data_IF_736896103625
#
_entry.id   IF_736896103625
#
_cell.length_a   1.000
_cell.length_b   1.000
_cell.length_c   1.000
_cell.angle_alpha   90.00
_cell.angle_beta   90.00
_cell.angle_gamma   90.00
#
_symmetry.space_group_name_H-M   'P 1'
#
loop_
_entity.id
_entity.type
_entity.pdbx_description
1 polymer ?
#
# COMPACT_ATOMS: atom_id res chain seq x y z
N UNK A 1 -22.88 1.19 18.67
CA UNK A 1 -21.54 2.55 18.11
C UNK A 1 -20.30 2.15 18.92
N UNK A 2 -20.80 2.76 20.43
CA UNK A 2 -19.40 3.24 21.19
C UNK A 2 -18.79 1.83 21.09
N UNK A 3 -19.00 0.47 21.49
CA UNK A 3 -18.46 -0.66 21.24
C UNK A 3 -17.82 -1.06 20.06
N UNK A 4 -18.00 -1.00 18.78
CA UNK A 4 -16.52 -0.78 17.68
C UNK A 4 -15.69 0.05 17.53
N UNK A 5 -16.77 1.50 17.70
CA UNK A 5 -15.82 2.65 17.54
C UNK A 5 -14.27 2.55 18.24
N UNK A 6 -14.30 1.63 19.65
CA UNK A 6 -13.41 1.24 20.44
C UNK A 6 -12.42 0.05 20.14
N UNK A 7 -12.90 -0.69 19.14
CA UNK A 7 -12.31 -1.95 18.48
C UNK A 7 -11.32 -1.51 17.44
N UNK A 8 -11.60 -0.69 16.51
CA UNK A 8 -11.20 -0.54 15.01
C UNK A 8 -10.68 0.91 14.72
N UNK A 9 -11.06 1.94 14.82
CA UNK A 9 -10.37 3.47 15.37
C UNK A 9 -9.30 3.35 16.01
N UNK A 10 -7.97 4.18 16.08
CA UNK A 10 -7.01 4.28 16.20
C UNK A 10 -7.12 6.21 17.22
N UNK A 11 -8.60 5.91 17.74
CA UNK A 11 -8.58 7.68 17.27
C UNK A 11 -9.45 8.29 16.92
N UNK A 12 -10.14 9.81 17.35
CA UNK A 12 -11.04 10.41 16.37
C UNK A 12 -9.89 11.78 15.62
N UNK A 13 -9.01 11.89 16.24
CA UNK A 13 -7.96 12.56 15.87
C UNK A 13 -6.84 12.07 15.83
N UNK A 14 -5.49 12.73 14.83
CA UNK A 14 -4.31 12.33 14.78
C UNK A 14 -3.81 12.65 16.46
N UNK A 15 -3.88 13.18 17.27
CA UNK A 15 -3.51 13.58 18.40
C UNK A 15 -3.93 12.22 19.24
N UNK A 16 -5.19 12.42 18.80
CA UNK A 16 -5.71 10.79 19.78
C UNK A 16 -5.20 9.69 19.62
N UNK A 17 -4.44 9.60 18.04
CA UNK A 17 -3.83 8.34 18.03
C UNK A 17 -2.76 8.28 18.57
N UNK A 18 -1.76 9.10 18.73
CA UNK A 18 -0.78 9.64 19.29
C UNK A 18 -0.23 8.17 20.78
N UNK A 19 -0.82 8.22 21.76
CA UNK A 19 -0.36 7.31 22.52
C UNK A 19 -0.62 5.82 22.18
N UNK A 20 -1.70 5.48 21.49
CA UNK A 20 -2.03 4.06 20.79
C UNK A 20 -0.60 3.63 19.99
N UNK A 21 -0.42 4.75 19.15
CA UNK A 21 0.73 4.75 18.03
C UNK A 21 2.31 4.41 18.99
N UNK A 22 2.37 5.06 20.22
CA UNK A 22 3.39 4.82 21.24
C UNK A 22 3.62 3.63 21.85
N UNK A 23 2.63 3.25 22.03
CA UNK A 23 2.34 1.70 22.63
C UNK A 23 2.38 0.36 22.30
N UNK A 24 1.98 0.92 20.60
CA UNK A 24 2.27 -0.28 19.30
C UNK A 24 3.77 -0.36 19.41
N UNK A 25 4.30 0.56 18.81
CA UNK A 25 6.09 1.24 18.60
C UNK A 25 6.67 0.54 20.01
N UNK A 26 6.27 0.46 21.56
CA UNK A 26 7.20 0.17 22.28
C UNK A 26 7.33 -1.57 22.22
N UNK A 27 6.07 -2.17 21.66
CA UNK A 27 5.96 -3.26 21.16
C UNK A 27 6.49 -4.16 20.11
N UNK A 28 7.57 -3.02 19.14
CA UNK A 28 7.85 -3.17 17.97
C UNK A 28 7.32 -3.09 16.88
N UNK A 29 5.64 -2.92 16.74
CA UNK A 29 4.78 -2.78 16.23
C UNK A 29 4.62 -1.32 15.43
N UNK A 30 5.15 -1.55 13.68
CA UNK A 30 4.80 -0.46 12.85
C UNK A 30 2.85 0.07 12.74
N UNK A 31 2.88 1.75 12.30
CA UNK A 31 1.37 2.12 12.05
C UNK A 31 1.17 2.26 10.65
N UNK A 32 0.06 2.48 10.29
CA UNK A 32 0.00 3.10 9.27
C UNK A 32 -1.96 3.60 9.46
N UNK A 33 -1.45 4.87 10.22
CA UNK A 33 -3.07 5.75 10.01
C UNK A 33 -3.44 5.53 8.70
N UNK A 34 -4.67 5.81 8.48
CA UNK A 34 -5.70 5.97 7.70
C UNK A 34 -6.83 6.98 7.82
N UNK A 35 -7.34 7.75 7.26
CA UNK A 35 -8.05 8.51 7.70
C UNK A 35 -9.86 8.28 6.69
N UNK A 36 -10.65 7.93 7.39
CA UNK A 36 -11.63 7.07 7.12
C UNK A 36 -12.33 8.10 6.01
N UNK A 37 -11.90 8.78 4.98
CA UNK A 37 -13.58 9.32 3.71
C UNK A 37 -13.30 8.83 2.57
N UNK A 38 -14.16 7.89 2.25
CA UNK A 38 -14.14 7.28 0.73
C UNK A 38 -15.02 8.03 0.21
N UNK A 39 -15.08 8.13 -1.00
CA UNK A 39 -16.72 9.09 -2.50
C UNK A 39 -17.14 7.55 -2.03
N UNK A 40 -19.05 7.70 -2.53
CA UNK A 40 -20.27 6.99 -2.74
C UNK A 40 -19.35 5.90 -3.49
N UNK A 41 -19.74 4.77 -3.04
CA UNK A 41 -20.02 3.45 -3.93
C UNK A 41 -20.07 3.52 -5.40
N UNK A 42 -21.57 4.28 -5.88
CA UNK A 42 -21.64 4.46 -6.89
C UNK A 42 -21.25 5.51 -7.90
N UNK A 43 -20.04 5.79 -6.94
CA UNK A 43 -19.02 6.70 -8.37
C UNK A 43 -19.37 8.37 -7.84
N UNK A 44 -20.38 8.10 -7.46
CA UNK A 44 -21.46 10.10 -7.18
C UNK A 44 -20.16 11.14 -6.24
N UNK A 45 -19.86 12.21 -6.62
CA UNK A 45 -18.75 13.20 -6.34
C UNK A 45 -18.89 13.07 -4.86
N UNK A 46 -17.70 13.15 -4.17
CA UNK A 46 -17.58 14.14 -2.86
C UNK A 46 -17.90 15.28 -2.72
N UNK A 47 -18.61 16.27 -1.86
CA UNK A 47 -18.26 17.32 -1.56
C UNK A 47 -17.21 18.04 -1.83
N UNK A 48 -17.38 18.51 -2.68
CA UNK A 48 -15.64 19.60 -3.36
C UNK A 48 -14.67 20.25 -1.97
N UNK A 49 -16.05 20.87 -1.18
CA UNK A 49 -15.28 21.60 -0.01
C UNK A 49 -14.69 20.70 0.99
N UNK A 50 -15.05 19.54 1.11
CA UNK A 50 -13.92 18.73 1.99
C UNK A 50 -12.91 17.92 1.46
N UNK A 51 -12.39 18.07 0.27
CA UNK A 51 -11.28 17.76 -0.70
C UNK A 51 -10.13 18.73 0.05
N UNK A 52 -10.07 19.77 0.63
CA UNK A 52 -9.25 20.62 0.93
C UNK A 52 -8.89 20.39 2.29
N UNK A 53 -10.01 20.03 2.73
CA UNK A 53 -9.88 19.27 5.00
C UNK A 53 -9.02 17.76 4.88
N UNK A 54 -9.31 17.22 3.64
CA UNK A 54 -8.80 15.94 4.01
C UNK A 54 -7.84 16.20 3.45
N UNK A 55 -7.04 16.71 2.78
CA UNK A 55 -5.56 17.46 2.25
C UNK A 55 -5.12 17.75 3.49
N UNK A 56 -5.81 18.69 3.92
CA UNK A 56 -4.84 19.10 5.76
C UNK A 56 -4.86 17.92 6.06
N UNK A 57 -5.58 17.28 6.64
CA UNK A 57 -5.70 16.53 7.83
C UNK A 57 -4.20 14.93 7.50
N UNK A 58 -4.43 14.96 6.28
CA UNK A 58 -3.22 13.53 5.93
C UNK A 58 -1.89 14.76 5.98
N UNK A 59 -1.66 16.15 5.42
CA UNK A 59 -0.62 16.49 5.55
C UNK A 59 0.29 17.14 7.14
N UNK A 60 -1.16 17.15 8.15
CA UNK A 60 -0.79 16.80 9.79
C UNK A 60 -0.78 15.36 10.51
N UNK A 61 -1.12 14.26 9.53
CA UNK A 61 -0.76 12.99 10.07
C UNK A 61 0.78 12.80 9.80
N UNK A 62 1.10 13.67 8.59
CA UNK A 62 2.15 13.42 8.12
C UNK A 62 3.23 13.81 8.92
N UNK A 63 3.03 15.00 9.91
CA UNK A 63 4.17 15.77 10.66
C UNK A 63 3.55 15.44 11.73
N UNK A 64 2.83 14.88 12.51
CA UNK A 64 2.71 14.06 13.61
C UNK A 64 3.72 13.46 13.23
N UNK A 65 3.09 11.73 12.49
CA UNK A 65 4.15 10.68 12.56
C UNK A 65 5.79 10.79 12.18
N UNK A 66 6.02 12.12 11.36
CA UNK A 66 7.40 12.80 11.46
C UNK A 66 8.12 12.98 12.61
N UNK A 67 7.05 14.06 13.36
CA UNK A 67 7.53 14.01 14.62
C UNK A 67 7.95 13.09 15.63
N UNK A 68 7.32 11.78 15.49
CA UNK A 68 7.25 10.52 16.19
C UNK A 68 8.44 9.31 15.79
N UNK A 69 8.40 9.64 14.78
CA UNK A 69 9.72 9.31 14.23
C UNK A 69 10.94 9.48 14.81
N UNK A 70 11.18 10.82 14.59
CA UNK A 70 12.30 11.65 15.24
C UNK A 70 12.73 11.03 16.85
N UNK A 71 11.64 11.17 16.98
CA UNK A 71 11.51 10.43 18.90
C UNK A 71 11.76 9.47 18.94
N UNK A 72 11.47 8.46 18.09
CA UNK A 72 11.72 6.94 18.70
C UNK A 72 12.38 6.13 17.75
N UNK A 73 12.88 6.90 16.54
CA UNK A 73 13.62 5.90 15.84
C UNK A 73 13.98 6.92 14.55
N UNK A 74 15.41 7.95 15.96
CA UNK A 74 16.60 8.85 15.59
C UNK A 74 17.44 8.20 14.04
N UNK A 75 17.62 7.14 14.08
CA UNK A 75 18.27 6.12 13.17
C UNK A 75 17.55 5.18 12.25
N UNK A 76 17.27 5.44 11.31
CA UNK A 76 16.53 4.37 10.51
C UNK A 76 17.15 4.24 9.39
N UNK A 77 18.68 4.23 8.80
CA UNK A 77 19.10 3.98 7.83
C UNK A 77 19.78 1.86 8.68
N UNK A 78 19.50 1.44 9.52
CA UNK A 78 19.24 0.30 9.74
C UNK A 78 18.08 -0.52 9.33
N UNK A 79 17.00 0.11 8.84
CA UNK A 79 15.70 -0.32 8.00
C UNK A 79 15.37 -0.11 6.58
N UNK A 80 16.56 0.10 5.85
CA UNK A 80 15.86 0.74 4.66
C UNK A 80 15.53 1.62 4.46
N UNK A 81 15.80 3.04 5.48
CA UNK A 81 15.20 4.30 5.59
C UNK A 81 13.20 4.24 6.55
N UNK A 82 13.41 2.73 7.13
CA UNK A 82 11.73 2.82 7.38
C UNK A 82 11.96 3.38 8.74
N UNK A 83 11.23 4.54 9.26
CA UNK A 83 11.25 5.10 10.60
C UNK A 83 9.52 4.09 10.91
N UNK A 84 9.02 3.28 10.55
CA UNK A 84 7.87 3.03 10.90
C UNK A 84 6.67 3.83 11.03
N UNK A 85 6.68 4.97 10.56
CA UNK A 85 5.96 5.95 10.80
C UNK A 85 5.33 6.40 9.18
N UNK A 86 4.12 5.51 8.35
CA UNK A 86 3.22 5.75 7.64
C UNK A 86 2.39 6.36 7.88
N UNK A 87 1.56 6.51 6.17
CA UNK A 87 0.40 6.85 6.02
C UNK A 87 -0.53 6.68 4.72
N UNK A 88 -1.53 6.08 4.90
CA UNK A 88 -2.19 6.06 4.03
C UNK A 88 -3.75 7.18 3.49
N UNK A 89 -3.25 7.15 2.09
CA UNK A 89 -4.06 8.13 1.25
C UNK A 89 -4.74 7.44 -0.08
N UNK A 90 -6.18 7.86 -0.04
CA UNK A 90 -7.30 7.34 -1.01
C UNK A 90 -7.26 8.85 -2.01
N UNK A 91 -6.85 8.34 -3.39
CA UNK A 91 -7.02 9.43 -4.49
C UNK A 91 -8.49 9.65 -4.81
N UNK A 92 -9.47 8.93 -4.79
CA UNK A 92 -11.00 8.98 -5.05
C UNK A 92 -11.42 10.45 -3.95
N UNK A 93 -10.78 9.94 -2.67
CA UNK A 93 -11.31 11.11 -1.31
C UNK A 93 -10.94 12.17 -2.17
N UNK A 94 -9.82 12.77 -3.03
CA UNK A 94 -9.25 13.59 -3.50
C UNK A 94 -9.52 14.71 -4.74
N UNK A 95 -10.52 13.57 -6.04
CA UNK A 95 -10.89 13.88 -6.65
C UNK A 95 -12.58 13.33 -7.51
N UNK A 96 -12.98 13.65 -8.74
CA UNK A 96 -13.68 13.16 -9.34
C UNK A 96 -13.43 12.19 -10.58
N UNK A 97 -14.04 11.07 -10.66
CA UNK A 97 -13.25 10.13 -11.75
C UNK A 97 -14.23 10.04 -12.68
N UNK A 98 -13.48 9.89 -13.98
CA UNK A 98 -13.77 9.53 -15.12
C UNK A 98 -12.76 8.84 -15.82
N UNK A 99 -13.59 7.70 -17.10
CA UNK A 99 -12.53 6.53 -16.97
C UNK A 99 -11.68 6.99 -18.33
N UNK A 100 -11.21 5.78 -18.04
CA UNK A 100 -10.48 4.51 -19.50
C UNK A 100 -8.87 4.96 -19.68
N UNK A 101 -8.45 3.18 -19.48
CA UNK A 101 -7.24 3.59 -20.43
C UNK A 101 -7.22 1.49 -20.22
N UNK A 102 -6.53 1.17 -21.87
CA UNK A 102 -5.48 -0.02 -22.15
C UNK A 102 -6.68 -0.91 -22.36
N UNK A 103 -6.39 -1.76 -23.49
CA UNK A 103 -7.02 -2.82 -24.58
C UNK A 103 -6.60 -4.16 -24.31
N UNK A 104 -5.30 -4.48 -23.73
CA UNK A 104 -4.49 -6.10 -24.27
C UNK A 104 -4.19 -6.34 -22.61
N UNK A 105 -4.88 -6.21 -21.66
CA UNK A 105 -4.29 -6.65 -20.22
C UNK A 105 -5.71 -6.17 -19.72
N UNK A 106 -6.27 -8.05 -19.16
CA UNK A 106 -7.23 -7.89 -18.26
C UNK A 106 -7.56 -6.05 -17.29
N UNK A 107 -8.67 -5.82 -17.54
CA UNK A 107 -8.83 -4.16 -16.65
C UNK A 107 -8.57 -4.52 -15.19
N UNK A 108 -7.85 -3.98 -15.00
CA UNK A 108 -7.77 -2.52 -15.17
C UNK A 108 -6.43 -2.64 -16.27
N UNK A 109 -5.53 -2.82 -16.51
CA UNK A 109 -4.47 -3.09 -16.96
C UNK A 109 -3.34 -2.71 -16.58
N UNK A 110 -2.26 -2.14 -17.00
CA UNK A 110 -1.08 -1.95 -16.97
C UNK A 110 -0.44 -0.55 -16.73
N UNK A 111 0.00 0.07 -15.75
CA UNK A 111 0.62 1.54 -15.99
C UNK A 111 1.83 1.25 -16.54
N UNK A 112 2.03 2.36 -17.46
CA UNK A 112 3.40 2.51 -18.46
C UNK A 112 3.39 4.23 -18.68
N UNK A 113 4.44 4.66 -19.05
CA UNK A 113 4.76 5.93 -19.06
C UNK A 113 4.18 6.50 -19.87
N UNK A 114 3.82 7.80 -19.65
CA UNK A 114 2.69 8.30 -20.58
C UNK A 114 1.13 8.54 -20.16
N UNK A 115 0.92 7.60 -19.62
CA UNK A 115 -0.48 6.75 -18.93
C UNK A 115 -1.14 8.13 -18.54
N UNK A 116 -0.14 8.98 -17.72
CA UNK A 116 -1.53 10.31 -17.31
C UNK A 116 -1.40 11.34 -18.35
N UNK A 117 -0.22 11.45 -18.87
CA UNK A 117 -0.52 12.56 -19.98
C UNK A 117 -1.77 11.76 -20.95
N UNK A 118 -1.58 11.02 -21.42
CA UNK A 118 -2.78 10.15 -21.76
C UNK A 118 -4.20 10.45 -21.06
N UNK A 119 -4.05 9.95 -20.07
CA UNK A 119 -5.43 10.87 -19.43
C UNK A 119 -5.42 11.90 -19.49
N UNK A 120 -4.76 12.78 -19.21
CA UNK A 120 -4.70 14.44 -18.99
C UNK A 120 -5.23 14.77 -20.83
N UNK A 121 -4.87 14.28 -22.03
CA UNK A 121 -5.14 14.44 -22.77
C UNK A 121 -6.44 13.67 -23.71
N UNK A 122 -6.74 12.77 -22.79
CA UNK A 122 -7.68 11.94 -23.81
C UNK A 122 -9.44 12.15 -24.29
N UNK A 123 -9.85 12.23 -25.57
CA UNK A 123 -10.68 12.65 -26.37
C UNK A 123 -12.00 12.62 -25.34
N UNK A 124 -12.23 11.91 -24.43
CA UNK A 124 -13.52 11.84 -23.70
C UNK A 124 -13.44 12.69 -22.23
N UNK A 125 -12.17 13.59 -22.39
CA UNK A 125 -11.72 14.25 -20.95
C UNK A 125 -12.52 15.81 -20.67
N UNK A 126 -13.63 15.79 -20.28
CA UNK A 126 -14.16 17.46 -20.35
C UNK A 126 -12.88 18.40 -19.83
N UNK A 127 -13.04 19.54 -19.39
CA UNK A 127 -12.31 20.54 -19.20
C UNK A 127 -12.34 20.62 -17.93
N UNK A 128 -13.23 20.60 -17.26
CA UNK A 128 -13.40 20.42 -15.90
C UNK A 128 -12.63 19.07 -15.29
N UNK A 129 -12.76 18.24 -15.77
CA UNK A 129 -11.85 17.02 -15.34
C UNK A 129 -10.94 16.98 -15.49
N UNK A 130 -10.19 17.47 -16.66
CA UNK A 130 -8.65 17.88 -16.81
C UNK A 130 -8.30 19.14 -15.78
N UNK A 131 -8.74 19.98 -15.11
CA UNK A 131 -8.64 20.70 -13.96
C UNK A 131 -8.50 19.84 -12.64
N UNK A 132 -9.09 19.17 -12.80
CA UNK A 132 -9.56 17.81 -11.39
C UNK A 132 -8.46 17.01 -11.57
N UNK A 133 -7.90 16.76 -12.56
CA UNK A 133 -6.82 16.07 -12.60
C UNK A 133 -5.44 16.63 -12.36
N UNK A 134 -5.06 17.71 -13.23
CA UNK A 134 -3.95 18.73 -12.61
C UNK A 134 -4.16 18.75 -10.77
N UNK A 135 -5.17 19.31 -10.29
CA UNK A 135 -5.07 19.81 -8.82
C UNK A 135 -5.26 18.79 -8.34
N UNK A 136 -5.20 17.32 -8.58
CA UNK A 136 -5.17 16.23 -8.31
C UNK A 136 -3.58 15.69 -7.99
N UNK A 137 -3.19 16.15 -9.25
CA UNK A 137 -1.25 15.84 -9.33
C UNK A 137 -0.85 16.60 -8.10
N UNK A 138 -0.90 18.08 -8.44
CA UNK A 138 -0.21 18.98 -7.30
C UNK A 138 -0.70 18.61 -5.48
N UNK A 139 -1.52 18.34 -5.67
CA UNK A 139 -2.25 17.56 -4.07
C UNK A 139 -1.28 16.85 -3.85
N UNK A 140 -1.03 15.67 -4.63
CA UNK A 140 -0.62 14.41 -4.25
C UNK A 140 0.82 14.19 -3.83
N UNK A 141 1.63 15.86 -5.29
CA UNK A 141 2.74 15.59 -5.70
C UNK A 141 3.33 16.59 -3.84
N UNK A 142 2.48 17.48 -3.11
CA UNK A 142 2.75 18.52 -2.26
C UNK A 142 2.61 17.19 -1.34
N UNK A 143 1.61 16.49 -0.62
CA UNK A 143 2.19 15.60 0.25
C UNK A 143 2.94 14.47 0.05
N UNK A 144 3.39 14.12 -0.75
CA UNK A 144 4.40 13.36 -1.14
C UNK A 144 6.25 14.22 -1.28
N UNK A 145 6.06 15.43 -1.26
CA UNK A 145 7.17 16.48 -0.54
C UNK A 145 7.00 16.60 0.94
N UNK A 146 5.63 16.87 1.27
CA UNK A 146 5.69 16.78 2.71
C UNK A 146 6.45 15.52 3.45
N UNK A 147 6.15 14.18 2.86
CA UNK A 147 6.45 12.59 3.03
C UNK A 147 8.09 12.60 3.05
N UNK A 148 8.25 12.87 2.35
CA UNK A 148 9.54 12.60 2.22
C UNK A 148 10.39 13.58 3.37
N UNK A 149 9.96 15.03 3.16
CA UNK A 149 10.76 15.90 4.09
C UNK A 149 10.82 15.79 5.38
N UNK A 150 9.36 14.62 6.11
CA UNK A 150 9.13 14.26 7.37
C UNK A 150 10.09 12.37 7.22
N UNK A 151 10.51 12.49 6.25
CA UNK A 151 10.79 10.79 5.83
C UNK A 151 9.55 9.62 6.11
N UNK A 152 8.71 9.91 5.92
CA UNK A 152 7.04 9.30 6.10
C UNK A 152 7.12 9.21 4.90
N UNK A 153 6.57 7.45 4.49
CA UNK A 153 6.15 6.74 3.70
C UNK A 153 4.67 6.85 3.66
N UNK A 154 3.97 7.15 2.34
CA UNK A 154 2.59 7.06 1.96
C UNK A 154 1.96 5.98 1.37
N UNK A 155 1.54 5.42 1.45
CA UNK A 155 0.60 4.21 1.01
C UNK A 155 -0.37 4.53 -0.01
N UNK A 156 -0.77 4.82 -1.04
CA UNK A 156 -1.39 5.16 -1.81
C UNK A 156 -2.53 3.59 -1.89
N UNK A 157 -3.69 4.21 -1.54
CA UNK A 157 -4.53 3.08 -1.59
C UNK A 157 -5.05 2.60 -3.08
N UNK A 158 -5.18 1.41 -3.47
CA UNK A 158 -6.00 1.01 -4.59
C UNK A 158 -7.53 0.71 -4.25
N UNK A 159 -8.04 1.36 -5.30
CA UNK A 159 -9.10 1.32 -5.39
C UNK A 159 -10.47 0.51 -6.25
N UNK A 160 -11.61 0.50 -6.58
CA UNK A 160 -12.63 0.07 -7.54
C UNK A 160 -11.39 -0.19 -9.07
N UNK A 161 -11.61 -1.07 -9.54
CA UNK A 161 -11.03 -0.87 -10.93
C UNK A 161 -11.42 -0.23 -12.06
N UNK A 162 -12.30 0.51 -12.19
CA UNK A 162 -12.18 1.63 -12.80
C UNK A 162 -11.68 3.02 -12.86
N UNK A 163 -11.27 3.14 -11.37
CA UNK A 163 -10.47 4.17 -10.92
C UNK A 163 -8.75 4.02 -11.02
N UNK A 164 -8.49 2.92 -10.59
CA UNK A 164 -7.32 2.24 -10.87
C UNK A 164 -6.17 2.31 -12.03
N UNK A 165 -6.73 2.39 -13.19
CA UNK A 165 -5.84 2.98 -13.95
C UNK A 165 -5.23 4.36 -13.58
N UNK A 166 -5.90 5.03 -13.39
CA UNK A 166 -5.40 6.46 -13.82
C UNK A 166 -4.62 6.58 -11.85
N UNK A 167 -5.24 5.80 -10.93
CA UNK A 167 -4.36 5.84 -9.63
C UNK A 167 -2.55 5.09 -9.81
N UNK A 168 -2.71 4.18 -10.92
CA UNK A 168 -1.36 3.33 -11.06
C UNK A 168 -0.55 3.98 -11.74
N UNK A 169 -1.14 4.77 -12.57
CA UNK A 169 -0.62 6.02 -13.52
C UNK A 169 0.40 7.09 -12.44
N UNK A 170 -0.71 7.49 -12.06
CA UNK A 170 -0.23 8.63 -10.93
C UNK A 170 1.01 7.86 -10.15
N UNK A 171 0.54 7.15 -9.57
CA UNK A 171 1.42 5.90 -8.59
C UNK A 171 3.18 5.51 -8.95
N UNK A 172 3.11 5.41 -10.21
CA UNK A 172 4.26 4.64 -11.15
C UNK A 172 4.95 5.96 -11.21
N UNK A 173 4.45 7.11 -11.58
CA UNK A 173 5.13 8.34 -11.57
C UNK A 173 5.80 8.89 -10.65
N UNK A 174 4.72 8.78 -9.80
CA UNK A 174 5.42 9.27 -8.35
C UNK A 174 6.38 8.58 -7.67
N UNK A 175 6.60 7.29 -7.81
CA UNK A 175 7.53 6.44 -7.46
C UNK A 175 8.58 6.47 -8.15
N UNK A 176 9.05 7.01 -9.22
CA UNK A 176 9.61 7.01 -10.10
C UNK A 176 10.27 8.50 -9.98
N UNK A 177 9.40 9.43 -9.45
CA UNK A 177 9.98 10.85 -8.97
C UNK A 177 10.48 10.86 -7.30
N UNK A 178 10.05 9.90 -6.45
CA UNK A 178 10.30 10.47 -4.99
C UNK A 178 10.93 9.03 -4.32
N UNK A 179 11.08 7.33 -4.85
CA UNK A 179 12.04 6.99 -4.60
C UNK A 179 13.26 6.58 -4.93
N UNK A 180 14.09 6.41 -4.02
CA UNK A 180 15.41 6.32 -4.98
C UNK A 180 16.22 5.16 -3.86
N UNK A 181 17.23 4.62 -4.82
CA UNK A 181 17.53 3.07 -4.00
C UNK A 181 18.45 3.23 -2.89
N UNK A 182 19.12 4.33 -2.72
CA UNK A 182 19.98 4.39 -1.39
C UNK A 182 19.03 5.54 -0.18
N UNK A 183 17.86 5.46 -0.58
CA UNK A 183 16.99 6.18 0.45
C UNK A 183 15.84 5.64 0.62
N UNK A 184 14.54 6.24 1.63
CA UNK A 184 13.66 5.89 1.74
C UNK A 184 12.75 5.90 0.56
N UNK A 185 11.80 4.76 -0.05
CA UNK A 185 10.78 4.22 -0.47
C UNK A 185 9.88 5.14 -0.25
N UNK A 186 9.52 6.60 -0.09
CA UNK A 186 8.83 7.30 0.16
C UNK A 186 7.32 7.44 -0.27
N UNK A 187 7.16 6.82 -1.80
CA UNK A 187 5.64 6.43 -2.14
C UNK A 187 5.62 4.89 -2.36
N UNK A 188 4.49 4.65 -1.91
CA UNK A 188 4.08 2.80 -2.19
C UNK A 188 2.79 2.60 -2.77
N UNK A 189 2.61 1.83 -3.53
CA UNK A 189 1.72 1.72 -4.45
C UNK A 189 1.33 0.08 -3.73
N UNK A 190 -0.69 0.26 -3.59
CA UNK A 190 -1.33 -0.59 -3.75
C UNK A 190 -1.47 -1.94 -4.43
N UNK A 191 -1.29 -3.21 -4.39
CA UNK A 191 -1.39 -4.02 -5.65
C UNK A 191 -2.50 -5.17 -4.98
N UNK A 192 -3.45 -5.45 -5.48
CA UNK A 192 -4.63 -5.93 -5.67
C UNK A 192 -4.93 -7.12 -6.06
N UNK A 193 -4.71 -8.48 -4.89
CA UNK A 193 -4.62 -10.04 -5.51
C UNK A 193 -5.40 -10.28 -6.35
N UNK A 194 -6.75 -9.91 -5.66
CA UNK A 194 -8.06 -10.44 -6.57
C UNK A 194 -8.61 -10.40 -7.84
N UNK A 195 -7.41 -9.39 -8.24
CA UNK A 195 -7.75 -8.89 -10.07
C UNK A 195 -7.04 -9.61 -10.59
N UNK A 196 -7.39 -10.48 -11.77
CA UNK A 196 -6.53 -10.80 -12.91
C UNK A 196 -5.16 -10.67 -12.91
N UNK A 197 -4.93 -8.95 -12.93
CA UNK A 197 -3.96 -9.07 -13.72
C UNK A 197 -2.45 -8.78 -12.69
N UNK A 198 -3.31 -9.20 -11.50
CA UNK A 198 -1.94 -9.08 -10.79
C UNK A 198 -0.62 -9.64 -10.58
N UNK A 199 -0.41 -11.03 -11.19
CA UNK A 199 1.16 -11.57 -11.50
C UNK A 199 1.76 -10.45 -12.64
N UNK A 200 1.36 -9.84 -13.26
CA UNK A 200 1.53 -9.05 -14.72
C UNK A 200 1.78 -7.92 -13.79
N UNK A 201 1.29 -7.59 -13.24
CA UNK A 201 1.49 -6.31 -12.63
C UNK A 201 2.68 -6.06 -11.64
N UNK A 202 2.45 -7.19 -10.62
CA UNK A 202 4.35 -7.61 -9.82
C UNK A 202 5.07 -7.91 -10.63
N UNK A 203 5.40 -8.60 -11.84
CA UNK A 203 6.04 -8.72 -12.52
C UNK A 203 6.76 -7.13 -13.26
N UNK A 204 5.99 -6.20 -13.86
CA UNK A 204 6.01 -5.57 -14.63
C UNK A 204 6.89 -4.24 -13.61
N UNK A 205 6.22 -4.25 -12.54
CA UNK A 205 6.38 -3.06 -11.17
C UNK A 205 7.99 -3.34 -11.04
N UNK A 206 8.22 -4.98 -10.38
CA UNK A 206 9.42 -5.48 -10.31
C UNK A 206 10.50 -5.21 -11.38
N UNK A 207 10.16 -5.08 -12.84
CA UNK A 207 10.85 -4.87 -13.62
C UNK A 207 11.15 -3.38 -14.00
N UNK A 208 10.03 -2.49 -14.31
CA UNK A 208 10.14 -1.35 -14.21
C UNK A 208 10.78 -0.52 -13.08
N UNK A 209 10.86 -0.74 -11.59
CA UNK A 209 12.04 -0.08 -10.69
C UNK A 209 13.24 -0.43 -11.31
N UNK A 210 13.54 -1.65 -11.68
CA UNK A 210 15.30 -2.10 -12.07
C UNK A 210 15.41 -1.10 -13.14
N UNK A 211 14.69 -1.31 -14.18
CA UNK A 211 15.20 -0.24 -15.29
C UNK A 211 15.09 1.29 -14.70
N UNK A 212 14.16 1.20 -14.50
CA UNK A 212 14.04 3.15 -13.67
C UNK A 212 14.89 3.49 -12.53
N UNK A 213 15.32 2.76 -11.94
CA UNK A 213 16.56 3.00 -10.86
C UNK A 213 15.99 3.43 -9.25
N UNK A 214 14.59 3.27 -9.20
CA UNK A 214 14.36 3.34 -8.11
C UNK A 214 14.12 1.83 -7.19
N UNK A 215 13.94 2.22 -5.58
CA UNK A 215 13.39 1.28 -4.81
C UNK A 215 11.93 1.07 -5.12
N UNK A 216 11.84 0.06 -5.17
CA UNK A 216 10.03 -0.27 -5.06
C UNK A 216 9.61 -1.06 -3.70
N UNK A 217 8.52 0.00 -3.26
CA UNK A 217 8.19 -1.03 -1.63
C UNK A 217 6.48 -0.67 -2.60
N UNK A 218 5.88 -1.91 -1.92
CA UNK A 218 4.54 -2.26 -2.44
C UNK A 218 3.65 -2.67 -1.33
N UNK A 219 2.50 -2.59 -1.04
CA UNK A 219 1.46 -2.79 -0.03
C UNK A 219 0.83 -3.64 -0.93
N UNK A 220 1.03 -4.98 -0.43
CA UNK A 220 0.04 -6.02 -1.11
C UNK A 220 -1.48 -6.65 -0.55
N UNK A 221 -2.35 -6.40 -1.06
CA UNK A 221 -3.85 -6.38 -0.02
C UNK A 221 -4.35 -7.58 -0.65
N UNK A 222 -4.98 -8.68 -0.20
CA UNK A 222 -6.68 -9.22 -0.98
C UNK A 222 -7.27 -8.87 -2.25
N UNK A 223 -8.06 -7.26 -1.51
CA UNK A 223 -8.87 -6.24 -1.74
C UNK A 223 -10.23 -6.19 -1.84
N UNK A 224 -10.75 -5.00 -1.56
CA UNK A 224 -12.03 -4.55 -1.01
C UNK A 224 -13.25 -4.81 -1.82
N UNK A 225 -13.12 -4.86 -3.02
CA UNK A 225 -14.41 -4.24 -3.68
C UNK A 225 -14.32 -5.56 -4.68
N UNK A 226 -14.04 -6.69 -4.62
CA UNK A 226 -14.47 -8.06 -5.56
C UNK A 226 -15.96 -7.91 -5.98
N UNK A 227 -16.86 -7.77 -5.16
CA UNK A 227 -18.60 -7.81 -5.48
C UNK A 227 -18.89 -6.55 -6.35
N UNK A 228 -18.26 -5.22 -5.74
CA UNK A 228 -18.71 -3.70 -6.85
C UNK A 228 -17.93 -4.20 -8.06
N UNK A 229 -16.54 -4.84 -8.50
CA UNK A 229 -15.84 -4.96 -9.34
C UNK A 229 -17.18 -5.80 -10.43
N UNK A 230 -17.38 -7.14 -9.61
CA UNK A 230 -17.68 -8.28 -10.23
C UNK A 230 -19.28 -7.55 -10.95
N UNK A 231 -20.04 -6.95 -9.82
CA UNK A 231 -21.59 -6.45 -10.29
C UNK A 231 -21.30 -5.30 -11.33
N UNK A 232 -20.22 -4.90 -11.37
CA UNK A 232 -19.95 -3.45 -12.21
C UNK A 232 -19.74 -3.78 -13.92
N UNK A 233 -19.33 -5.27 -13.88
CA UNK A 233 -18.36 -5.72 -14.90
C UNK A 233 -19.71 -6.14 -15.69
N UNK A 234 -20.68 -6.87 -14.98
CA UNK A 234 -21.67 -7.33 -15.08
C UNK A 234 -23.13 -6.28 -15.91
N UNK A 235 -23.06 -4.93 -15.06
CA UNK A 235 -23.85 -4.28 -15.51
C UNK A 235 -23.77 -3.36 -16.42
N UNK A 236 -22.29 -3.59 -16.73
CA UNK A 236 -21.77 -2.76 -17.71
C UNK A 236 -22.11 -3.70 -19.40
N UNK A 237 -22.44 -4.49 -19.10
CA UNK A 237 -22.78 -5.47 -20.35
C UNK A 237 -21.44 -6.09 -20.79
N UNK A 238 -20.20 -5.89 -20.41
CA UNK A 238 -19.05 -6.30 -20.93
C UNK A 238 -18.78 -7.79 -20.96
N UNK A 239 -17.90 -8.46 -22.28
CA UNK A 239 -17.63 -9.28 -22.55
C UNK A 239 -16.71 -10.39 -21.74
N UNK A 240 -16.81 -11.19 -21.70
CA UNK A 240 -15.21 -12.46 -21.25
C UNK A 240 -15.86 -12.24 -19.27
N UNK A 241 -14.35 -12.58 -18.88
CA UNK A 241 -14.06 -13.50 -17.52
C UNK A 241 -13.86 -12.21 -16.52
N UNK A 242 -14.35 -10.40 -16.84
CA UNK A 242 -14.13 -9.83 -15.95
C UNK A 242 -13.00 -9.14 -15.41
N UNK A 243 -12.45 -8.22 -14.32
CA UNK A 243 -11.46 -8.39 -13.93
C UNK A 243 -10.69 -8.96 -12.65
N UNK A 244 -12.01 -9.67 -11.64
CA UNK A 244 -11.73 -10.23 -10.27
C UNK A 244 -11.86 -11.49 -11.10
N UNK A 245 -11.51 -12.41 -10.39
CA UNK A 245 -10.91 -13.78 -9.92
C UNK A 245 -11.80 -14.50 -9.42
N UNK A 246 -12.37 -15.77 -10.05
CA UNK A 246 -13.47 -16.32 -10.00
C UNK A 246 -13.69 -16.83 -8.19
N UNK A 247 -12.66 -17.17 -8.24
CA UNK A 247 -12.55 -17.67 -6.25
C UNK A 247 -11.53 -17.17 -5.69
N UNK A 248 -11.98 -17.69 -4.12
CA UNK A 248 -11.13 -17.13 -2.81
C UNK A 248 -10.23 -17.83 -3.55
N UNK A 249 -9.92 -19.48 -3.79
CA UNK A 249 -8.82 -19.88 -3.67
C UNK A 249 -7.67 -19.55 -4.69
N UNK A 250 -8.44 -19.11 -6.10
CA UNK A 250 -7.29 -18.22 -6.96
C UNK A 250 -6.86 -16.98 -6.16
N UNK A 251 -7.79 -16.37 -5.36
CA UNK A 251 -7.27 -14.77 -4.95
C UNK A 251 -6.11 -15.30 -4.03
N UNK A 252 -6.37 -16.57 -3.23
CA UNK A 252 -5.24 -16.86 -1.72
C UNK A 252 -4.37 -16.92 -3.06
N UNK A 253 -4.22 -17.85 -4.09
CA UNK A 253 -2.89 -18.23 -4.93
C UNK A 253 -2.16 -17.11 -5.24
N UNK A 254 -3.10 -15.94 -5.88
CA UNK A 254 -2.60 -15.05 -6.43
C UNK A 254 -1.60 -14.03 -5.48
N UNK A 255 -2.56 -14.09 -4.14
CA UNK A 255 -1.72 -12.90 -3.58
C UNK A 255 -0.41 -14.18 -2.89
N UNK A 256 -0.15 -15.36 -2.64
CA UNK A 256 0.83 -16.23 -2.09
C UNK A 256 1.91 -15.89 -3.21
N UNK A 257 1.62 -16.01 -4.93
CA UNK A 257 2.17 -15.62 -5.68
C UNK A 257 3.17 -14.51 -5.35
N UNK A 258 2.73 -13.16 -5.07
CA UNK A 258 3.38 -11.83 -4.23
C UNK A 258 4.19 -11.87 -3.43
N UNK A 259 4.12 -13.37 -2.18
CA UNK A 259 4.97 -13.29 -1.20
C UNK A 259 6.20 -14.17 -1.82
N UNK A 260 6.14 -15.21 -2.73
CA UNK A 260 7.02 -15.99 -3.73
C UNK A 260 7.90 -15.32 -4.60
N UNK A 261 7.23 -14.43 -5.30
CA UNK A 261 7.86 -13.29 -6.03
C UNK A 261 8.92 -12.61 -4.97
N UNK A 262 8.21 -11.84 -4.39
CA UNK A 262 9.25 -10.86 -3.45
C UNK A 262 10.55 -11.59 -2.89
N UNK A 263 10.29 -13.00 -1.57
CA UNK A 263 11.34 -13.51 -1.49
C UNK A 263 12.09 -14.19 -2.30
N UNK A 264 11.78 -14.59 -3.76
CA UNK A 264 12.71 -14.41 -5.00
C UNK A 264 13.46 -13.55 -5.11
N UNK A 265 13.08 -12.63 -5.74
CA UNK A 265 13.33 -11.23 -6.04
C UNK A 265 14.92 -11.05 -5.06
N UNK A 266 14.13 -10.41 -3.58
CA UNK A 266 15.26 -9.94 -2.26
C UNK A 266 16.52 -10.70 -2.14
N UNK A 267 16.28 -12.31 -1.88
CA UNK A 267 16.70 -13.25 -1.01
C UNK A 267 18.79 -13.14 -2.33
N UNK A 268 18.58 -13.34 -3.68
CA UNK A 268 20.11 -13.01 -4.04
C UNK A 268 20.39 -11.49 -4.17
N UNK A 269 19.56 -10.25 -4.04
CA UNK A 269 19.91 -9.18 -4.38
C UNK A 269 20.47 -9.16 -2.66
N UNK A 270 20.10 -9.42 -1.55
CA UNK A 270 20.57 -9.20 -0.56
C UNK A 270 21.76 -10.14 -0.08
N UNK A 271 21.89 -11.50 -0.92
CA UNK A 271 23.33 -11.80 -0.76
C UNK A 271 24.44 -11.59 -1.80
N UNK A 272 24.29 -11.07 -2.85
CA UNK A 272 25.00 -10.22 -3.38
C UNK A 272 25.68 -8.87 -3.00
N UNK A 273 24.57 -8.08 -2.32
CA UNK A 273 25.11 -7.01 -2.25
C UNK A 273 24.55 -6.05 -0.43
N UNK A 274 23.78 -6.96 0.37
CA UNK A 274 23.86 -6.96 1.27
C UNK A 274 22.58 -5.81 1.21
N UNK A 275 22.01 -5.33 0.52
CA UNK A 275 21.18 -4.57 -0.02
C UNK A 275 19.49 -5.16 -0.22
N UNK A 276 18.11 -4.67 -0.48
CA UNK A 276 17.12 -5.01 -1.32
C UNK A 276 16.75 -3.94 -1.93
N UNK A 277 16.68 -4.28 -2.91
CA UNK A 277 16.26 -2.63 -4.21
C UNK A 277 14.62 -3.07 -3.67
N UNK A 278 13.65 -3.97 -3.83
CA UNK A 278 12.56 -4.73 -3.46
C UNK A 278 12.13 -4.65 -1.90
N UNK A 279 10.87 -4.46 -1.89
CA UNK A 279 10.59 -4.36 -0.26
C UNK A 279 8.71 -4.59 -0.56
N UNK A 280 8.13 -4.81 0.41
CA UNK A 280 7.33 -5.57 0.20
C UNK A 280 6.08 -5.56 1.37
N UNK A 281 5.28 -4.84 2.00
CA UNK A 281 4.10 -4.88 3.31
C UNK A 281 2.76 -5.89 2.41
N UNK A 282 2.96 -7.18 3.00
CA UNK A 282 1.43 -8.41 3.03
C UNK A 282 0.12 -7.92 3.61
N UNK A 283 -0.73 -7.28 3.66
CA UNK A 283 -1.43 -6.82 4.46
C UNK A 283 -2.63 -8.30 4.60
N UNK A 284 -2.49 -9.21 5.16
CA UNK A 284 -3.19 -10.41 5.29
C UNK A 284 -3.91 -10.70 6.54
N UNK A 285 -4.78 -11.25 6.99
CA UNK A 285 -5.25 -12.24 8.06
C UNK A 285 -4.75 -13.74 7.80
N UNK A 286 -4.62 -14.04 6.71
CA UNK A 286 -4.04 -15.26 6.50
C UNK A 286 -3.40 -15.80 7.01
N UNK A 287 -3.65 -16.99 7.58
CA UNK A 287 -2.18 -17.68 8.27
C UNK A 287 -1.71 -18.49 7.94
N UNK A 288 -2.27 -19.12 6.40
CA UNK A 288 -1.92 -19.54 5.52
C UNK A 288 -0.55 -19.08 5.11
N UNK A 289 -1.12 -17.55 4.03
CA UNK A 289 0.23 -17.15 3.84
C UNK A 289 0.89 -16.42 4.26
N UNK A 290 0.78 -15.89 5.29
CA UNK A 290 1.81 -15.85 6.47
C UNK A 290 2.60 -16.92 6.68
N UNK A 291 2.23 -18.27 7.11
CA UNK A 291 2.81 -19.37 7.34
C UNK A 291 3.99 -19.64 6.14
N UNK A 292 3.92 -19.48 4.66
CA UNK A 292 4.16 -19.39 3.81
C UNK A 292 5.36 -18.80 3.36
N UNK A 293 5.07 -17.14 3.97
CA UNK A 293 6.36 -16.06 4.08
C UNK A 293 6.87 -16.26 4.64
N UNK A 294 6.79 -17.04 6.15
CA UNK A 294 8.03 -17.01 6.83
C UNK A 294 8.71 -18.64 6.96
N UNK A 295 8.31 -19.45 6.19
CA UNK A 295 9.16 -20.52 6.05
C UNK A 295 9.46 -20.22 4.31
N UNK A 296 9.48 -19.27 3.50
CA UNK A 296 9.81 -19.30 2.42
C UNK A 296 11.49 -17.96 3.17
N UNK A 297 11.42 -17.20 3.87
CA UNK A 297 12.31 -16.61 4.72
C UNK A 297 13.53 -17.21 5.53
N UNK A 298 12.54 -18.50 6.03
CA UNK A 298 13.86 -19.30 6.40
C UNK A 298 14.59 -20.07 5.53
N UNK A 299 13.64 -20.42 4.68
CA UNK A 299 14.20 -21.32 3.45
C UNK A 299 15.47 -21.00 2.52
N UNK A 300 15.57 -19.32 2.53
CA UNK A 300 16.47 -18.76 1.75
C UNK A 300 17.28 -17.99 2.38
N UNK A 301 17.21 -18.42 3.99
CA UNK A 301 18.05 -17.95 4.69
C UNK A 301 18.20 -16.56 5.32
N UNK A 302 17.08 -15.83 4.96
CA UNK A 302 16.54 -14.51 5.05
C UNK A 302 15.71 -14.34 6.52
N UNK A 303 15.87 -15.40 7.39
CA UNK A 303 15.53 -15.45 8.78
C UNK A 303 15.92 -16.97 9.59
N UNK A 304 16.06 -17.00 10.88
CA UNK A 304 16.32 -17.86 11.32
C UNK A 304 15.68 -18.29 12.94
N UNK A 305 15.39 -19.15 13.40
CA UNK A 305 14.48 -19.30 14.71
C UNK A 305 15.86 -19.16 15.91
N UNK A 306 15.39 -18.29 16.58
CA UNK A 306 15.67 -18.57 18.03
C UNK A 306 14.98 -19.59 18.71
N UNK A 307 15.74 -20.24 19.25
CA UNK A 307 15.99 -21.54 19.82
C UNK A 307 16.07 -21.08 21.56
N UNK A 308 16.12 -19.92 21.71
CA UNK A 308 15.90 -19.99 23.38
C UNK A 308 14.20 -19.52 23.55
N UNK A 309 13.77 -18.41 22.61
CA UNK A 309 12.63 -18.07 22.87
C UNK A 309 11.05 -18.82 21.29
N UNK A 310 11.60 -19.40 20.93
CA UNK A 310 10.98 -20.21 19.89
C UNK A 310 10.57 -19.09 18.40
N UNK A 311 11.01 -17.51 18.55
CA UNK A 311 10.69 -17.03 17.58
C UNK A 311 11.70 -17.32 16.58
N UNK A 312 10.96 -16.73 15.30
CA UNK A 312 11.63 -16.29 13.95
C UNK A 312 12.18 -14.98 14.03
N UNK A 313 13.56 -14.87 13.72
CA UNK A 313 14.31 -13.67 13.75
C UNK A 313 14.90 -13.02 12.25
N UNK A 314 14.10 -12.39 11.72
CA UNK A 314 14.32 -12.02 10.43
C UNK A 314 15.91 -10.75 10.15
N UNK A 315 16.46 -11.40 9.29
CA UNK A 315 17.89 -11.02 8.65
C UNK A 315 17.94 -9.16 8.94
N UNK A 316 18.79 -8.33 9.78
CA UNK A 316 19.24 -6.81 9.51
C UNK A 316 18.97 -6.69 8.10
N UNK A 317 19.14 -7.23 7.11
CA UNK A 317 19.31 -6.58 5.56
C UNK A 317 17.74 -6.52 4.78
N UNK A 318 16.78 -7.38 5.06
CA UNK A 318 15.19 -7.67 5.30
C UNK A 318 14.26 -7.11 6.31
N UNK A 319 14.88 -6.60 7.60
CA UNK A 319 14.12 -6.29 8.31
C UNK A 319 13.25 -4.89 8.42
N UNK A 320 13.88 -3.84 7.12
CA UNK A 320 12.92 -3.00 6.51
C UNK A 320 12.43 -3.03 4.74
N UNK A 321 12.70 -4.32 4.57
CA UNK A 321 12.45 -4.81 3.34
C UNK A 321 10.91 -6.22 3.22
N UNK A 322 10.36 -6.65 4.27
CA UNK A 322 9.47 -7.64 4.15
C UNK A 322 8.76 -7.65 5.14
N UNK A 323 7.96 -7.02 5.58
CA UNK A 323 6.46 -7.20 6.59
C UNK A 323 5.07 -7.60 6.35
N UNK A 324 4.55 -8.21 7.69
CA UNK A 324 3.11 -8.41 7.39
C UNK A 324 2.44 -7.04 8.22
N UNK A 325 0.96 -6.96 7.70
CA UNK A 325 0.31 -6.08 8.18
C UNK A 325 -1.31 -6.26 8.35
N UNK A 326 -1.80 -5.62 9.45
CA UNK A 326 -3.00 -6.88 10.21
C UNK A 326 -3.91 -5.26 10.40
N UNK A 327 -5.40 -5.20 9.86
CA UNK A 327 -6.14 -4.23 10.30
C UNK A 327 -6.07 -3.82 12.03
N UNK A 328 -6.20 -2.81 12.61
CA UNK A 328 -6.39 -3.07 14.24
C UNK A 328 -7.17 -3.48 14.45
N UNK A 329 -7.57 -3.91 15.78
CA UNK A 329 -8.97 -4.45 16.11
C UNK A 329 -8.96 -6.09 15.52
N UNK A 330 -8.85 -6.57 14.58
CA UNK A 330 -8.94 -7.77 13.97
C UNK A 330 -7.90 -8.86 14.83
N UNK A 331 -8.13 -10.25 14.87
CA UNK A 331 -7.79 -10.87 15.51
C UNK A 331 -6.27 -11.24 15.05
N UNK A 332 -6.09 -11.62 16.71
CA UNK A 332 -4.15 -11.05 16.51
C UNK A 332 -3.51 -12.13 16.47
N UNK A 333 -3.22 -12.31 15.64
CA UNK A 333 -2.04 -13.87 14.80
C UNK A 333 -0.83 -13.61 14.67
N UNK A 334 -0.42 -12.43 14.45
CA UNK A 334 0.85 -11.72 14.73
C UNK A 334 0.94 -11.15 15.89
N UNK A 335 0.93 -11.03 16.91
CA UNK A 335 0.83 -10.64 18.10
C UNK A 335 1.90 -11.74 18.98
N UNK A 336 2.52 -11.68 19.75
CA UNK A 336 3.23 -12.57 20.27
C UNK A 336 2.16 -13.15 21.09
N UNK A 337 2.56 -14.12 21.56
CA UNK A 337 1.46 -15.32 22.08
C UNK A 337 1.07 -14.88 23.95
N UNK A 338 2.22 -13.69 24.35
CA UNK A 338 2.21 -13.40 25.45
C UNK A 338 0.95 -11.91 25.77
N UNK A 339 0.03 -11.47 24.84
CA UNK A 339 -0.62 -10.80 24.93
C UNK A 339 -2.44 -11.67 24.77
N UNK A 340 -2.11 -12.71 25.85
CA UNK A 340 -3.34 -12.98 26.40
C UNK A 340 -3.27 -12.98 27.82
N UNK A 341 -2.48 -12.84 28.33
CA UNK A 341 -2.42 -11.96 29.92
C UNK A 341 -3.14 -10.83 30.30
N UNK A 342 -4.52 -10.91 30.58
CA UNK A 342 -4.99 -10.44 31.61
C UNK A 342 -4.57 -9.08 31.84
N UNK A 343 -5.30 -8.13 31.43
CA UNK A 343 -6.34 -7.03 32.29
C UNK A 343 -6.93 -6.04 31.23
#
# INVERSE_FOLDING_TARGET
MKKFLNQFPGGETTENCIPKIQYLRNKQIGTLPRYNIEAKLDGSSKDPALIPKQTQLVLESIDAQGQLAKQSCPDASAYSGDNRCWVRIKITSLTRGERGLDLDVPYPGLPHDGDWEAALNGREVTELGRQQLLSLRATIEAIASKAQDNNVRIVIDAEQSWYQPVIDSLTDELMQKYNTLDGPATCIASLQAYLRRYAQLLDQQVARAEERGYKLLFNQIQGAYIVTDAERWKTDGKQGHGPVLPTKEGTDASFNYGIEKTVATIAPQVRETGHSKLSAVFATHNSISVGLGLDLLQKHGLARRNYENGKLVVSKEIAGSFAFAQLYGKLPFLRSRDDNASD
#
